data_IF_809393449029
#
_entry.id   IF_809393449029
#
_cell.length_a   1.000
_cell.length_b   1.000
_cell.length_c   1.000
_cell.angle_alpha   90.00
_cell.angle_beta   90.00
_cell.angle_gamma   90.00
#
_symmetry.space_group_name_H-M   'P 1'
#
loop_
_entity.id
_entity.type
_entity.pdbx_description
1 polymer ?
#
# COMPACT_ATOMS: atom_id res chain seq x y z
N UNK A 1 0.00 3.57 -3.94
CA UNK A 1 0.22 5.38 -3.28
C UNK A 1 1.71 4.72 -2.17
N UNK A 2 2.40 5.76 -2.91
CA UNK A 2 3.94 6.09 -2.22
C UNK A 2 3.79 7.12 -1.66
N UNK A 3 4.30 7.07 -0.28
CA UNK A 3 4.37 9.27 -0.01
C UNK A 3 6.17 8.87 0.37
N UNK A 4 7.09 10.04 0.14
CA UNK A 4 8.43 9.97 0.43
C UNK A 4 8.40 10.94 1.17
N UNK A 5 9.12 10.98 1.84
CA UNK A 5 9.34 11.92 3.19
C UNK A 5 11.04 12.19 3.23
N UNK A 6 10.84 13.75 2.82
CA UNK A 6 12.57 14.43 3.38
C UNK A 6 13.29 13.82 1.53
N UNK A 7 12.26 13.95 0.63
CA UNK A 7 13.16 14.13 -0.41
C UNK A 7 13.63 15.45 -1.02
N UNK A 8 14.57 15.46 -1.61
CA UNK A 8 16.11 16.26 -2.05
C UNK A 8 15.71 16.26 -3.85
N UNK A 9 15.52 15.31 -4.67
CA UNK A 9 15.33 15.05 -5.84
C UNK A 9 14.66 15.75 -6.63
N UNK A 10 13.64 15.92 -6.70
CA UNK A 10 12.27 16.51 -7.27
C UNK A 10 12.20 18.05 -7.06
N UNK A 11 13.44 18.76 -7.01
CA UNK A 11 13.09 20.05 -6.58
C UNK A 11 13.94 20.84 -5.85
N UNK A 12 13.77 22.08 -5.81
CA UNK A 12 14.65 23.25 -4.35
C UNK A 12 14.30 22.56 -3.18
N UNK A 13 15.17 22.03 -2.18
CA UNK A 13 14.93 22.06 -0.95
C UNK A 13 13.99 20.61 -0.38
N UNK A 14 13.71 20.60 0.99
CA UNK A 14 13.32 19.53 1.49
C UNK A 14 11.87 19.18 1.27
N UNK A 15 11.15 18.17 0.37
CA UNK A 15 9.66 17.77 0.34
C UNK A 15 9.17 16.51 1.01
N UNK A 16 7.66 16.74 0.78
CA UNK A 16 6.99 15.69 1.46
C UNK A 16 6.59 15.50 -0.48
N UNK A 17 6.81 14.27 -1.58
CA UNK A 17 6.89 13.71 -2.60
C UNK A 17 5.44 12.45 -2.37
N UNK A 18 4.35 12.99 -3.03
CA UNK A 18 3.02 11.96 -3.09
C UNK A 18 3.53 11.24 -4.22
N UNK A 19 3.52 9.81 -5.17
CA UNK A 19 3.04 9.24 -6.11
C UNK A 19 2.02 8.73 -6.05
N UNK A 20 1.05 9.21 -7.54
CA UNK A 20 -0.15 8.41 -7.73
C UNK A 20 0.39 7.40 -8.64
N UNK A 21 -0.91 6.11 -8.77
CA UNK A 21 -0.96 4.99 -9.87
C UNK A 21 -1.80 5.41 -10.42
N UNK A 22 -1.68 5.06 -11.73
CA UNK A 22 -2.83 5.09 -12.73
C UNK A 22 -2.14 6.37 -14.20
N UNK A 23 -0.98 6.66 -14.17
CA UNK A 23 0.15 7.64 -15.13
C UNK A 23 -0.95 6.63 -16.83
N UNK A 24 -1.90 7.50 -17.27
CA UNK A 24 -2.16 7.15 -18.57
C UNK A 24 -1.44 7.69 -19.77
N UNK A 25 0.08 7.84 -19.29
CA UNK A 25 1.13 7.88 -20.72
C UNK A 25 2.07 6.97 -20.67
N UNK A 26 2.58 6.16 -21.77
CA UNK A 26 3.00 5.23 -21.88
C UNK A 26 4.30 6.12 -22.71
N UNK A 27 4.60 6.90 -22.52
CA UNK A 27 6.34 7.76 -22.59
C UNK A 27 7.46 6.34 -22.74
N UNK A 28 8.21 6.78 -24.01
CA UNK A 28 9.45 5.40 -24.35
C UNK A 28 10.44 5.38 -23.32
N UNK A 29 10.49 6.37 -22.41
CA UNK A 29 11.44 6.91 -21.32
C UNK A 29 10.68 7.02 -20.16
N UNK A 30 9.78 6.89 -20.17
CA UNK A 30 9.10 6.87 -18.66
C UNK A 30 10.03 7.03 -17.39
N UNK A 31 9.59 7.72 -16.51
CA UNK A 31 10.52 7.70 -15.25
C UNK A 31 9.89 6.71 -14.17
N UNK A 32 8.57 6.66 -14.38
CA UNK A 32 8.40 5.85 -13.02
C UNK A 32 7.24 4.65 -13.54
N UNK A 33 7.60 3.44 -14.78
CA UNK A 33 6.58 2.64 -15.14
C UNK A 33 5.65 2.11 -14.59
N UNK A 34 6.08 1.64 -12.91
CA UNK A 34 5.34 1.28 -12.33
C UNK A 34 4.06 1.96 -12.03
N UNK A 35 3.82 3.28 -12.31
CA UNK A 35 3.34 4.53 -11.92
C UNK A 35 1.53 4.16 -12.78
N UNK A 36 2.43 3.45 -14.17
CA UNK A 36 1.18 2.88 -14.77
C UNK A 36 -0.13 2.14 -14.90
N UNK A 37 0.56 1.03 -14.10
CA UNK A 37 -0.32 0.21 -13.27
C UNK A 37 -1.24 0.14 -12.11
N UNK A 38 -2.62 0.65 -12.36
CA UNK A 38 -3.19 0.85 -11.37
C UNK A 38 -3.94 -0.52 -10.44
N UNK A 39 -3.49 -0.52 -9.48
CA UNK A 39 -3.33 -1.67 -8.51
C UNK A 39 -3.92 -1.29 -6.95
N UNK A 40 -4.71 -2.35 -6.68
CA UNK A 40 -5.59 -2.05 -5.28
C UNK A 40 -4.06 -2.28 -4.71
N UNK A 41 -3.78 -2.08 -3.39
CA UNK A 41 -2.94 -2.08 -2.41
C UNK A 41 -3.73 -2.08 -0.84
N UNK A 42 -3.95 -3.19 -0.29
CA UNK A 42 -3.48 -3.00 1.37
C UNK A 42 -2.92 -2.48 2.05
N UNK A 43 -3.16 -1.13 3.07
CA UNK A 43 -1.99 -0.48 3.40
C UNK A 43 -2.20 -0.93 4.78
N UNK A 44 -1.39 -0.93 5.60
CA UNK A 44 -1.05 -1.06 6.91
C UNK A 44 -0.18 -0.15 7.85
N UNK A 45 -0.58 0.52 7.97
CA UNK A 45 0.58 1.24 8.96
C UNK A 45 1.21 0.45 10.59
N UNK A 46 2.29 0.14 10.35
CA UNK A 46 2.40 -0.97 11.36
C UNK A 46 2.50 0.07 12.60
N UNK A 47 3.14 1.24 12.50
CA UNK A 47 3.08 2.25 13.76
C UNK A 47 1.92 2.83 14.56
N UNK A 48 0.98 2.50 13.74
CA UNK A 48 -0.57 2.75 14.09
C UNK A 48 -1.71 1.65 14.36
N UNK A 49 -0.90 0.77 14.02
CA UNK A 49 -1.39 -0.80 14.26
C UNK A 49 -2.20 -1.01 16.06
N UNK A 50 -2.53 -1.27 16.50
CA UNK A 50 -2.95 -1.67 17.73
C UNK A 50 -2.78 -3.09 18.41
N UNK A 51 -2.79 -3.75 17.49
CA UNK A 51 -2.70 -4.95 16.85
C UNK A 51 -4.19 -5.76 17.39
N UNK A 52 -5.38 -4.79 17.08
CA UNK A 52 -6.78 -5.68 17.64
C UNK A 52 -7.06 -6.60 16.86
N UNK A 53 -6.20 -7.18 16.09
CA UNK A 53 -6.69 -8.63 14.84
C UNK A 53 -8.23 -8.43 14.19
N UNK A 54 -9.08 -7.54 14.04
CA UNK A 54 -10.43 -7.02 13.30
C UNK A 54 -10.23 -7.07 12.24
N UNK A 55 -8.88 -7.54 11.16
CA UNK A 55 -8.75 -7.31 9.93
C UNK A 55 -8.67 -9.08 10.27
N UNK A 56 -7.88 -9.69 10.82
CA UNK A 56 -8.09 -11.42 10.34
C UNK A 56 -9.25 -11.45 10.51
N UNK A 57 -10.08 -11.22 11.89
CA UNK A 57 -11.05 -12.25 11.71
C UNK A 57 -12.13 -11.99 10.45
N UNK A 58 -12.38 -10.54 9.72
CA UNK A 58 -12.95 -10.20 8.88
C UNK A 58 -11.96 -10.99 7.76
N UNK A 59 -10.98 -11.34 6.95
CA UNK A 59 -10.39 -11.73 6.08
C UNK A 59 -10.87 -13.47 5.70
N UNK A 60 -12.21 -13.54 5.13
CA UNK A 60 -12.06 -14.59 4.33
C UNK A 60 -11.24 -15.30 4.26
N UNK A 61 -9.97 -14.59 3.17
CA UNK A 61 -9.40 -15.56 2.18
C UNK A 61 -8.34 -15.96 3.09
N UNK A 62 -7.80 -15.71 4.37
CA UNK A 62 -7.12 -16.02 5.54
C UNK A 62 -5.55 -15.33 5.11
N UNK A 63 -5.81 -13.68 4.08
CA UNK A 63 -4.55 -13.14 3.46
C UNK A 63 -4.17 -12.09 4.56
N UNK A 64 -4.83 -11.77 5.51
CA UNK A 64 -4.22 -11.27 6.80
C UNK A 64 -4.05 -12.38 7.90
N UNK A 65 -2.94 -12.30 8.46
CA UNK A 65 -2.79 -12.93 9.63
C UNK A 65 -1.95 -12.74 10.93
N UNK A 66 -1.88 -13.00 12.37
CA UNK A 66 -0.79 -11.98 13.27
C UNK A 66 -0.10 -13.36 13.76
N UNK A 67 1.12 -13.31 13.67
CA UNK A 67 1.58 -14.56 14.07
C UNK A 67 2.81 -13.67 15.28
N UNK A 68 2.81 -14.20 16.25
CA UNK A 68 3.82 -13.60 17.58
C UNK A 68 3.34 -11.65 17.61
N UNK A 69 1.91 -11.90 17.44
CA UNK A 69 1.47 -10.26 17.33
C UNK A 69 2.00 -9.17 16.18
N UNK A 70 2.71 -9.77 15.32
CA UNK A 70 3.09 -9.19 13.99
C UNK A 70 2.01 -9.51 13.00
N UNK A 71 1.38 -8.41 12.43
CA UNK A 71 0.67 -8.82 11.17
C UNK A 71 1.96 -9.20 9.70
N UNK A 72 0.87 -10.12 9.23
CA UNK A 72 1.15 -10.68 8.20
C UNK A 72 0.53 -10.45 6.81
N UNK A 73 0.54 -10.26 5.70
CA UNK A 73 -0.14 -10.19 4.98
C UNK A 73 0.17 -11.10 3.56
N UNK A 74 -0.39 -11.74 2.69
CA UNK A 74 -0.33 -12.29 1.41
C UNK A 74 -0.96 -12.18 0.50
N UNK A 75 -0.34 -11.06 -0.42
CA UNK A 75 -1.02 -10.37 -1.16
C UNK A 75 -1.92 -11.31 -2.68
N UNK A 76 -1.34 -12.67 -2.89
CA UNK A 76 -1.50 -13.71 -3.58
C UNK A 76 -2.86 -14.63 -2.87
N UNK A 77 -3.29 -14.08 -1.48
CA UNK A 77 -4.48 -15.10 -1.43
C UNK A 77 -5.54 -13.67 -1.35
N UNK A 78 -5.41 -12.53 -1.32
CA UNK A 78 -6.18 -11.12 -1.42
C UNK A 78 -6.38 -11.15 -2.86
N UNK A 79 -8.13 -11.16 -2.19
CA UNK A 79 -9.13 -10.62 -3.78
C UNK A 79 -9.39 -9.14 -3.64
N UNK A 80 -8.60 -8.31 -2.70
CA UNK A 80 -9.20 -7.39 -2.58
C UNK A 80 -10.51 -6.89 -2.40
N UNK A 81 -11.66 -7.69 -1.57
CA UNK A 81 -12.63 -7.36 -1.25
C UNK A 81 -13.73 -6.27 -0.40
N UNK A 82 -11.90 -5.60 0.73
CA UNK A 82 -12.16 -4.21 1.64
C UNK A 82 -12.98 -4.96 3.10
N UNK A 83 -13.37 -5.91 2.30
CA UNK A 83 -14.13 -6.07 4.35
C UNK A 83 -12.74 -5.65 5.31
N UNK A 84 -12.31 -6.19 5.20
CA UNK A 84 -10.84 -6.03 6.69
C UNK A 84 -10.58 -4.43 6.45
N UNK A 85 -10.75 -3.56 5.97
CA UNK A 85 -10.26 -2.24 6.03
C UNK A 85 -11.47 -1.30 6.02
N UNK A 86 -12.71 -1.75 6.45
CA UNK A 86 -14.08 -1.27 5.97
C UNK A 86 -14.87 -1.62 7.22
N UNK A 87 -14.73 -2.26 7.96
CA UNK A 87 -15.18 -3.35 9.34
C UNK A 87 -14.66 -3.50 10.61
#
# INVERSE_FOLDING_TARGET
MEIERFAISDGPGIRTTVFLQGCPLYCPWCSNPESQKIKTHLFHLESKCIGCRRCESFCKQNAIKFKDNMFTFNENLCIFCKDCALK
#
